data_IF_992417082352
#
_entry.id   IF_992417082352
#
_cell.length_a   1.000
_cell.length_b   1.000
_cell.length_c   1.000
_cell.angle_alpha   90.00
_cell.angle_beta   90.00
_cell.angle_gamma   90.00
#
_symmetry.space_group_name_H-M   'P 1'
#
loop_
_entity.id
_entity.type
_entity.pdbx_description
1 polymer ?
#
# COMPACT_ATOMS: atom_id res chain seq x y z
N UNK A 1 -29.46 -43.69 32.80
CA UNK A 1 -27.61 -43.01 32.20
C UNK A 1 -27.80 -42.04 31.04
N UNK A 2 -28.09 -40.63 31.52
CA UNK A 2 -28.27 -39.32 30.53
C UNK A 2 -27.10 -39.03 30.41
N UNK A 3 -26.59 -38.99 28.83
CA UNK A 3 -25.69 -38.45 28.61
C UNK A 3 -26.26 -36.69 28.08
N UNK A 4 -25.52 -36.11 28.90
CA UNK A 4 -25.28 -34.50 28.45
C UNK A 4 -24.46 -34.22 27.27
N UNK A 5 -24.50 -33.77 26.59
CA UNK A 5 -23.80 -33.26 25.32
C UNK A 5 -23.53 -31.80 26.05
N UNK A 6 -21.63 -31.84 26.08
CA UNK A 6 -20.81 -30.52 26.51
C UNK A 6 -20.95 -30.01 25.40
N UNK A 7 -21.80 -28.62 24.68
CA UNK A 7 -21.58 -27.60 24.06
C UNK A 7 -20.83 -26.99 24.15
N UNK A 8 -19.46 -26.98 23.56
CA UNK A 8 -18.17 -26.50 23.79
C UNK A 8 -18.01 -25.46 22.58
N UNK A 9 -19.10 -23.76 23.21
CA UNK A 9 -18.97 -23.04 22.15
C UNK A 9 -17.65 -22.33 22.36
N UNK A 10 -16.98 -22.68 21.22
CA UNK A 10 -16.05 -21.89 21.01
C UNK A 10 -16.41 -20.42 20.49
N UNK A 11 -16.27 -19.35 21.62
CA UNK A 11 -16.10 -17.89 20.69
C UNK A 11 -14.87 -18.08 20.27
N UNK A 12 -15.46 -17.73 18.66
CA UNK A 12 -14.83 -17.49 18.00
C UNK A 12 -14.42 -15.49 18.01
N UNK A 13 -13.18 -15.10 19.29
CA UNK A 13 -13.08 -13.62 18.70
C UNK A 13 -12.55 -13.00 17.34
N UNK A 14 -13.33 -12.13 16.39
CA UNK A 14 -13.37 -11.08 15.63
C UNK A 14 -12.13 -10.40 15.89
N UNK A 15 -11.01 -10.55 15.51
CA UNK A 15 -9.89 -9.64 15.68
C UNK A 15 -10.51 -8.67 14.34
N UNK A 16 -10.20 -6.93 14.79
CA UNK A 16 -10.31 -5.94 14.55
C UNK A 16 -9.02 -5.27 13.79
N UNK A 17 -8.83 -4.86 12.94
CA UNK A 17 -7.51 -4.17 12.97
C UNK A 17 -7.57 -2.92 12.62
N UNK A 18 -6.52 -2.02 13.44
CA UNK A 18 -6.38 -0.21 12.95
C UNK A 18 -5.66 -0.26 11.88
N UNK A 19 -5.81 1.05 11.81
CA UNK A 19 -4.82 1.41 10.70
C UNK A 19 -3.32 1.34 10.17
N UNK A 20 -2.55 1.04 9.76
CA UNK A 20 -0.81 1.09 9.99
C UNK A 20 -0.67 2.38 10.29
N UNK A 21 0.36 2.54 11.37
CA UNK A 21 1.16 4.08 11.94
C UNK A 21 2.21 3.35 12.03
N UNK A 22 3.32 5.00 11.86
CA UNK A 22 5.25 4.50 11.88
C UNK A 22 5.11 4.10 13.36
N UNK A 23 6.20 2.79 13.16
CA UNK A 23 7.32 2.95 14.24
C UNK A 23 8.02 4.25 15.16
N UNK A 24 7.72 4.88 16.20
CA UNK A 24 8.55 5.59 16.72
C UNK A 24 10.03 5.67 16.20
N UNK A 25 10.78 6.87 15.91
CA UNK A 25 11.71 7.27 15.39
C UNK A 25 13.18 6.79 15.70
N UNK A 26 13.21 6.25 17.01
CA UNK A 26 13.97 5.52 17.58
C UNK A 26 13.89 3.87 17.00
N UNK A 27 12.62 3.38 16.78
CA UNK A 27 12.76 1.97 16.27
C UNK A 27 12.68 2.40 14.45
N UNK A 28 13.15 2.86 13.92
CA UNK A 28 13.42 3.10 12.38
C UNK A 28 14.58 3.69 11.71
N UNK A 29 15.32 3.08 10.53
CA UNK A 29 16.41 3.28 9.92
C UNK A 29 17.37 4.41 10.29
N UNK A 30 18.88 4.66 10.48
CA UNK A 30 19.39 5.80 10.37
C UNK A 30 18.48 6.84 9.39
N UNK A 31 18.69 8.13 9.92
CA UNK A 31 18.53 9.08 9.05
C UNK A 31 17.03 9.34 8.35
N UNK A 32 16.16 8.31 9.20
CA UNK A 32 14.53 8.90 9.17
C UNK A 32 13.72 9.08 10.49
N UNK A 33 13.01 10.28 9.86
CA UNK A 33 11.78 11.06 10.43
C UNK A 33 10.41 10.69 10.23
N UNK A 34 9.59 10.76 11.85
CA UNK A 34 8.67 10.74 11.46
C UNK A 34 7.79 11.80 11.51
N UNK A 35 7.29 12.18 10.19
CA UNK A 35 5.79 13.42 10.58
C UNK A 35 4.74 13.12 10.90
N UNK A 36 4.17 14.35 11.46
CA UNK A 36 3.10 14.62 12.16
C UNK A 36 1.70 13.06 11.19
N UNK A 37 1.95 13.78 9.93
CA UNK A 37 0.65 13.22 9.20
C UNK A 37 1.50 11.43 8.84
N UNK A 38 1.98 10.78 9.40
CA UNK A 38 2.47 9.86 9.61
C UNK A 38 3.32 9.27 8.58
N UNK A 39 3.66 10.02 7.68
CA UNK A 39 5.07 9.55 6.83
C UNK A 39 6.33 9.28 7.55
N UNK A 40 6.85 8.41 7.09
CA UNK A 40 8.03 7.96 7.74
C UNK A 40 9.14 8.98 6.50
N UNK A 41 9.90 9.85 6.57
CA UNK A 41 11.04 10.65 6.06
C UNK A 41 12.28 10.11 6.11
N UNK A 42 12.97 9.40 4.85
CA UNK A 42 14.39 9.65 4.69
C UNK A 42 14.77 10.95 4.10
N UNK A 43 15.52 11.37 4.91
CA UNK A 43 16.65 12.65 4.06
C UNK A 43 18.15 12.45 4.52
N UNK A 44 18.92 12.18 3.22
CA UNK A 44 20.36 12.31 3.71
C UNK A 44 20.98 13.23 1.79
N UNK A 45 21.84 12.78 1.92
CA UNK A 45 22.94 13.91 0.63
C UNK A 45 21.74 14.66 -0.23
N UNK A 46 21.13 15.32 0.14
CA UNK A 46 20.11 15.83 -0.45
C UNK A 46 19.03 14.99 -1.39
N UNK A 47 18.73 13.64 -0.90
CA UNK A 47 17.65 13.27 -1.56
C UNK A 47 16.54 12.88 -0.34
N UNK A 48 14.99 13.05 -0.56
CA UNK A 48 14.14 12.99 0.18
C UNK A 48 13.51 11.85 -0.26
N UNK A 49 13.22 10.62 0.51
CA UNK A 49 12.14 9.74 0.33
C UNK A 49 10.91 9.15 1.79
N UNK A 50 9.91 9.56 0.96
CA UNK A 50 8.94 9.46 2.20
C UNK A 50 7.80 8.65 2.24
N UNK A 51 7.26 7.37 2.58
CA UNK A 51 6.88 6.66 2.80
C UNK A 51 5.70 6.56 3.87
N UNK A 52 4.21 6.60 3.76
CA UNK A 52 3.01 7.20 4.24
C UNK A 52 1.86 6.01 3.95
N UNK A 53 1.49 5.13 5.11
CA UNK A 53 0.33 4.30 4.52
C UNK A 53 -0.53 5.17 4.82
N UNK A 54 -1.63 4.67 3.83
CA UNK A 54 -2.90 5.20 3.13
C UNK A 54 -4.13 4.26 4.37
N UNK A 55 -5.25 4.80 4.79
CA UNK A 55 -6.16 4.38 5.26
C UNK A 55 -7.16 4.46 3.74
N UNK A 56 -8.35 3.59 4.42
CA UNK A 56 -9.07 3.50 2.83
C UNK A 56 -10.28 4.96 2.76
N UNK A 57 -10.51 5.36 4.37
CA UNK A 57 -11.33 6.51 4.48
C UNK A 57 -10.11 7.70 3.31
N UNK A 58 -9.09 7.65 3.86
CA UNK A 58 -8.00 8.97 2.70
C UNK A 58 -8.16 8.90 1.45
N UNK A 59 -8.35 7.45 1.09
CA UNK A 59 -8.38 7.36 -0.76
C UNK A 59 -9.80 7.48 -0.92
N UNK A 60 -10.68 7.03 0.13
CA UNK A 60 -12.02 7.49 -0.77
C UNK A 60 -12.44 8.72 -0.68
N UNK A 61 -11.68 9.56 0.25
CA UNK A 61 -11.54 11.38 0.04
C UNK A 61 -11.04 11.78 -1.35
N UNK A 62 -9.73 11.20 -1.35
CA UNK A 62 -8.99 11.22 -2.62
C UNK A 62 -9.63 11.27 -4.07
N UNK A 63 -10.54 10.14 -4.23
CA UNK A 63 -11.15 9.68 -5.38
C UNK A 63 -12.66 9.63 -4.63
N UNK A 64 -13.36 10.63 -4.59
CA UNK A 64 -15.17 10.98 -4.30
C UNK A 64 -16.01 10.32 -4.64
N UNK A 65 -15.70 10.48 -6.09
CA UNK A 65 -16.91 9.95 -7.66
C UNK A 65 -16.31 8.75 -7.61
N UNK A 66 -15.10 8.32 -7.94
CA UNK A 66 -15.14 6.90 -7.97
C UNK A 66 -15.23 5.89 -6.54
N UNK A 67 -15.63 6.35 -5.69
CA UNK A 67 -15.90 5.95 -4.33
C UNK A 67 -17.19 5.33 -4.16
N UNK A 68 -18.02 6.35 -4.75
CA UNK A 68 -19.51 6.11 -4.70
C UNK A 68 -20.15 5.09 -4.74
N UNK A 69 -21.54 4.55 -5.08
CA UNK A 69 -22.28 3.45 -5.95
C UNK A 69 -21.82 2.11 -4.99
N UNK A 70 -21.57 1.79 -3.95
CA UNK A 70 -21.54 0.41 -2.95
C UNK A 70 -20.52 -0.24 -4.01
N UNK A 71 -21.17 -1.28 -4.29
CA UNK A 71 -20.98 -2.71 -4.87
C UNK A 71 -20.16 -2.21 -6.58
N UNK A 72 -20.76 -1.12 -6.95
CA UNK A 72 -19.80 -0.37 -7.90
C UNK A 72 -19.14 0.31 -8.43
N UNK A 73 -18.63 0.95 -6.87
CA UNK A 73 -17.43 1.59 -6.60
C UNK A 73 -16.19 1.60 -8.01
N UNK A 74 -15.68 2.29 -7.94
CA UNK A 74 -14.63 2.73 -9.57
C UNK A 74 -13.39 2.81 -9.07
N UNK A 75 -13.40 2.94 -7.29
CA UNK A 75 -11.85 3.47 -6.75
C UNK A 75 -11.34 1.92 -7.23
N UNK A 76 -9.77 2.33 -7.14
CA UNK A 76 -9.34 0.98 -7.65
C UNK A 76 -8.44 0.46 -6.43
N UNK A 77 -8.31 1.21 -4.89
CA UNK A 77 -7.75 0.87 -4.00
C UNK A 77 -8.37 0.44 -3.10
N UNK A 78 -9.90 0.69 -2.68
CA UNK A 78 -10.94 0.55 -1.57
C UNK A 78 -11.98 -0.38 -2.28
N UNK A 79 -12.75 -0.44 -1.39
CA UNK A 79 -14.22 -0.99 -1.85
C UNK A 79 -15.36 0.30 -2.01
N UNK A 80 -14.46 1.41 -1.70
CA UNK A 80 -15.72 3.28 -1.71
C UNK A 80 -16.65 3.30 -0.51
N UNK A 81 -17.58 2.87 -0.56
CA UNK A 81 -18.62 3.26 0.30
C UNK A 81 -19.94 2.17 1.02
N UNK A 82 -19.03 0.89 0.00
CA UNK A 82 -19.58 -0.56 0.30
C UNK A 82 -19.14 -1.20 1.33
N UNK A 83 -20.41 -1.67 2.25
CA UNK A 83 -20.16 -2.58 2.97
C UNK A 83 -20.73 -4.15 3.44
N UNK A 84 -20.13 -4.93 3.75
CA UNK A 84 -20.45 -6.03 3.86
C UNK A 84 -22.64 -5.70 4.99
N UNK A 85 -23.15 -6.62 4.77
CA UNK A 85 -24.09 -6.20 5.57
C UNK A 85 -24.04 -6.83 7.05
N UNK A 86 -24.72 -6.07 7.79
CA UNK A 86 -24.04 -6.23 9.27
C UNK A 86 -22.40 -5.33 9.36
N UNK A 87 -22.01 -4.95 8.88
CA UNK A 87 -20.65 -4.50 8.82
C UNK A 87 -20.68 -2.85 9.35
N UNK A 88 -19.90 -2.50 10.27
CA UNK A 88 -19.72 -1.23 10.06
C UNK A 88 -18.94 -0.46 9.41
N UNK A 89 -17.75 -1.25 8.88
CA UNK A 89 -16.68 -1.03 8.11
C UNK A 89 -16.53 -1.84 6.47
N UNK A 90 -15.89 -1.52 5.77
CA UNK A 90 -15.76 -2.06 4.22
C UNK A 90 -14.36 -2.76 4.79
N UNK A 91 -14.29 -4.22 4.11
CA UNK A 91 -12.85 -4.64 4.07
C UNK A 91 -11.84 -4.05 3.73
N UNK A 92 -10.76 -3.95 4.34
CA UNK A 92 -9.38 -3.54 3.25
C UNK A 92 -9.35 -4.39 1.79
N UNK A 93 -9.62 -3.60 0.38
CA UNK A 93 -9.17 -4.38 -0.47
C UNK A 93 -7.38 -4.71 -0.85
N UNK A 94 -6.43 -3.47 -0.49
CA UNK A 94 -5.34 -3.99 -0.95
C UNK A 94 -4.96 -3.01 0.83
N UNK A 95 -3.33 -2.97 1.11
CA UNK A 95 -2.36 -2.44 1.23
C UNK A 95 -1.90 -1.49 0.56
N UNK A 96 -1.88 -0.08 1.00
CA UNK A 96 -1.62 1.45 0.06
C UNK A 96 -0.80 2.54 0.66
N UNK A 97 0.22 2.46 0.05
CA UNK A 97 1.48 3.46 0.82
C UNK A 97 1.33 4.47 -0.64
N UNK A 98 1.46 5.60 -0.13
CA UNK A 98 1.67 6.99 -0.85
C UNK A 98 3.26 6.92 -0.61
N UNK A 99 4.12 6.69 -1.91
CA UNK A 99 5.84 7.18 -1.99
C UNK A 99 6.05 8.17 -2.57
N UNK A 100 6.55 9.50 -1.83
CA UNK A 100 7.13 10.33 -1.90
C UNK A 100 8.85 10.62 -2.11
N UNK A 101 9.33 11.17 -3.58
CA UNK A 101 10.80 11.14 -3.79
C UNK A 101 10.97 12.57 -4.40
N UNK A 102 11.67 13.55 -3.59
CA UNK A 102 12.37 14.37 -4.04
C UNK A 102 14.10 14.26 -4.31
N UNK A 103 14.44 14.31 -5.74
CA UNK A 103 15.67 14.33 -5.59
C UNK A 103 16.06 15.88 -5.97
N UNK A 104 17.06 16.38 -5.06
CA UNK A 104 17.78 17.58 -5.01
C UNK A 104 19.20 17.59 -5.99
N UNK A 105 19.56 16.67 -5.57
CA UNK A 105 21.33 16.62 -6.23
C UNK A 105 21.78 15.94 -7.18
N UNK A 106 21.20 14.37 -7.35
CA UNK A 106 21.69 13.88 -8.14
C UNK A 106 21.22 13.72 -9.71
N UNK A 107 22.42 13.28 -10.50
CA UNK A 107 21.87 14.16 -12.08
C UNK A 107 20.19 13.57 -12.44
N UNK A 108 20.11 11.95 -12.19
CA UNK A 108 18.84 11.35 -12.26
C UNK A 108 18.88 10.08 -10.89
N UNK A 109 17.95 9.71 -10.69
CA UNK A 109 17.95 8.15 -9.56
C UNK A 109 16.71 7.53 -10.15
N UNK A 110 16.83 6.02 -9.85
CA UNK A 110 15.59 5.44 -10.37
C UNK A 110 15.01 4.51 -9.25
N UNK A 111 14.05 4.21 -8.99
CA UNK A 111 13.06 3.66 -8.05
C UNK A 111 12.03 2.40 -9.18
N UNK A 112 12.36 1.41 -8.90
CA UNK A 112 11.60 0.31 -9.48
C UNK A 112 10.36 0.17 -8.04
N UNK A 113 8.99 0.51 -8.10
CA UNK A 113 8.37 0.19 -7.60
C UNK A 113 8.22 -1.52 -7.49
N UNK A 114 8.87 -1.81 -8.32
CA UNK A 114 8.00 -3.71 -7.81
C UNK A 114 9.47 -4.45 -7.00
N UNK A 115 10.47 -3.52 -6.54
CA UNK A 115 11.50 -3.69 -5.61
C UNK A 115 11.18 -3.81 -4.16
N UNK A 116 9.97 -3.24 -4.46
CA UNK A 116 9.58 -2.46 -3.04
C UNK A 116 8.61 -3.54 -2.22
N UNK A 117 9.08 -4.00 -1.69
CA UNK A 117 8.95 -5.49 -0.40
C UNK A 117 8.25 -5.39 1.05
N UNK A 118 7.13 -5.88 1.47
CA UNK A 118 6.91 -5.90 2.98
C UNK A 118 7.06 -7.03 3.52
N UNK A 119 7.95 -7.23 4.63
CA UNK A 119 8.19 -8.19 5.59
C UNK A 119 7.75 -8.17 6.62
N UNK A 120 6.82 -8.99 6.94
CA UNK A 120 6.30 -9.10 8.35
C UNK A 120 7.16 -9.46 9.22
N UNK A 121 7.10 -9.49 10.48
CA UNK A 121 7.80 -9.63 11.70
C UNK A 121 7.58 -11.34 11.99
N UNK A 122 5.85 -11.70 11.22
CA UNK A 122 6.03 -13.18 11.29
C UNK A 122 6.36 -14.02 10.34
N UNK A 123 7.33 -13.29 9.50
CA UNK A 123 8.24 -13.72 8.59
C UNK A 123 6.83 -13.54 7.02
N UNK A 124 6.20 -13.55 7.01
CA UNK A 124 4.89 -13.51 5.90
C UNK A 124 5.97 -12.02 5.11
N UNK A 125 6.16 -12.23 3.85
CA UNK A 125 6.55 -11.72 2.60
C UNK A 125 5.46 -11.02 1.69
N UNK A 126 5.27 -9.49 1.23
CA UNK A 126 4.31 -9.59 0.09
C UNK A 126 5.26 -8.52 -0.68
N UNK A 127 4.82 -8.62 -2.14
CA UNK A 127 5.28 -7.59 -2.58
C UNK A 127 4.54 -7.18 -3.47
N UNK A 128 4.81 -5.62 -4.12
CA UNK A 128 3.67 -4.47 -4.48
C UNK A 128 3.24 -5.22 -6.05
N UNK A 129 1.90 -4.89 -6.05
CA UNK A 129 1.53 -5.17 -7.28
C UNK A 129 1.86 -4.33 -8.41
N UNK A 130 1.95 -4.97 -9.76
CA UNK A 130 2.40 -4.20 -10.82
C UNK A 130 0.99 -3.56 -11.64
N UNK A 131 1.32 -2.97 -12.46
CA UNK A 131 -0.01 -2.22 -13.48
C UNK A 131 -0.83 -3.30 -13.68
N UNK A 132 0.11 -4.29 -14.36
CA UNK A 132 -0.39 -5.54 -15.23
C UNK A 132 -1.40 -6.74 -13.91
N UNK A 133 -0.92 -6.84 -13.11
CA UNK A 133 -1.65 -7.46 -12.32
C UNK A 133 -2.95 -6.99 -11.45
N UNK A 134 -2.59 -5.06 -11.23
CA UNK A 134 -3.81 -4.95 -10.96
C UNK A 134 -5.03 -4.34 -12.18
N UNK A 135 -4.73 -4.93 -13.09
CA UNK A 135 -5.34 -4.56 -14.50
C UNK A 135 -6.02 -6.48 -14.65
N UNK A 136 -5.34 -7.19 -14.14
CA UNK A 136 -5.94 -8.52 -14.19
C UNK A 136 -6.92 -8.83 -13.30
N UNK A 137 -6.42 -8.30 -11.74
CA UNK A 137 -7.38 -8.21 -11.20
C UNK A 137 -8.38 -8.10 -11.14
N UNK A 138 -9.03 -6.96 -12.38
CA UNK A 138 -10.42 -6.01 -12.24
C UNK A 138 -10.92 -6.71 -13.45
N UNK A 139 -10.22 -6.98 -14.71
CA UNK A 139 -10.52 -7.93 -15.64
C UNK A 139 -11.49 -8.70 -15.90
N UNK A 140 -10.92 -9.68 -14.75
CA UNK A 140 -11.93 -10.62 -13.84
C UNK A 140 -13.19 -10.77 -13.67
N UNK A 141 -12.80 -9.20 -13.13
CA UNK A 141 -14.90 -9.34 -12.75
C UNK A 141 -15.02 -8.27 -13.49
N UNK A 142 -15.03 -7.75 -14.96
CA UNK A 142 -15.24 -7.22 -15.90
C UNK A 142 -15.83 -8.56 -17.27
N UNK A 143 -15.53 -9.50 -17.36
CA UNK A 143 -15.38 -10.60 -18.19
C UNK A 143 -16.89 -11.65 -17.60
N UNK A 144 -16.69 -11.56 -16.24
CA UNK A 144 -17.73 -12.21 -15.79
C UNK A 144 -19.20 -11.62 -15.57
N UNK A 145 -19.09 -10.00 -15.75
CA UNK A 145 -20.55 -8.88 -15.66
C UNK A 145 -20.66 -7.93 -16.56
N UNK A 146 -21.69 -8.62 -17.83
CA UNK A 146 -22.01 -7.58 -18.73
C UNK A 146 -22.23 -6.45 -18.45
N UNK A 147 -22.34 -5.56 -19.45
CA UNK A 147 -22.73 -4.12 -19.39
C UNK A 147 -21.93 -2.89 -18.96
N UNK A 148 -21.94 -2.34 -18.06
CA UNK A 148 -21.15 -1.37 -17.57
C UNK A 148 -19.75 -1.87 -16.66
N UNK A 149 -19.91 -3.37 -16.80
CA UNK A 149 -18.46 -4.21 -15.79
C UNK A 149 -17.41 -3.41 -16.77
N UNK A 150 -17.65 -3.34 -18.34
CA UNK A 150 -16.44 -2.92 -18.81
C UNK A 150 -15.94 -1.49 -18.54
N UNK A 151 -16.74 -0.76 -18.78
CA UNK A 151 -16.85 0.79 -18.26
C UNK A 151 -16.26 1.19 -17.07
N UNK A 152 -16.65 0.17 -16.18
CA UNK A 152 -16.32 0.28 -14.46
C UNK A 152 -14.56 -0.29 -14.57
N UNK A 153 -14.23 -1.32 -15.22
CA UNK A 153 -13.05 -1.58 -15.37
C UNK A 153 -11.80 -0.50 -16.19
N UNK A 154 -12.34 -0.19 -17.20
CA UNK A 154 -11.52 1.35 -18.09
C UNK A 154 -11.53 2.58 -16.62
N UNK A 155 -12.62 2.91 -16.06
CA UNK A 155 -12.59 3.80 -14.88
C UNK A 155 -11.73 3.17 -13.79
N UNK A 156 -11.26 2.33 -13.31
CA UNK A 156 -10.30 2.34 -12.38
C UNK A 156 -9.02 2.01 -13.35
N UNK A 157 -8.57 1.50 -14.39
CA UNK A 157 -7.30 1.52 -15.19
C UNK A 157 -6.77 2.81 -15.07
N UNK A 158 -7.78 3.58 -15.44
CA UNK A 158 -7.17 5.19 -15.90
C UNK A 158 -6.77 6.15 -14.49
N UNK A 159 -7.26 5.52 -13.22
CA UNK A 159 -7.23 6.42 -12.34
C UNK A 159 -5.94 5.41 -11.77
N UNK A 160 -5.94 4.19 -11.41
CA UNK A 160 -4.14 3.84 -11.44
C UNK A 160 -3.05 4.00 -12.42
N UNK A 161 -3.63 4.08 -13.71
CA UNK A 161 -2.28 4.69 -14.42
C UNK A 161 -1.83 5.84 -14.38
N UNK A 162 -2.81 7.10 -14.03
CA UNK A 162 -2.22 8.61 -13.05
C UNK A 162 -2.05 8.49 -12.06
N UNK A 163 -2.20 7.45 -11.27
CA UNK A 163 -1.63 8.10 -9.60
C UNK A 163 -0.71 6.65 -9.10
N UNK A 164 -0.74 5.59 -10.04
CA UNK A 164 0.57 4.18 -9.11
C UNK A 164 1.99 5.40 -9.48
N UNK A 165 3.17 5.01 -8.56
CA UNK A 165 4.30 5.56 -8.48
C UNK A 165 5.05 4.59 -10.18
N UNK A 166 5.39 5.45 -11.01
CA UNK A 166 6.40 5.46 -12.26
C UNK A 166 7.63 5.16 -11.24
N UNK A 167 8.26 4.41 -12.36
CA UNK A 167 9.59 3.62 -12.39
C UNK A 167 10.21 4.57 -13.36
N UNK A 168 9.98 5.20 -14.00
CA UNK A 168 10.79 6.33 -14.47
C UNK A 168 11.39 7.27 -14.11
N UNK A 169 13.34 7.56 -14.35
CA UNK A 169 13.70 8.30 -13.79
C UNK A 169 13.44 9.64 -13.09
N UNK A 170 14.29 10.07 -11.86
CA UNK A 170 13.22 11.41 -11.67
C UNK A 170 14.84 12.00 -11.48
N UNK A 171 14.73 13.48 -12.05
CA UNK A 171 16.22 14.18 -12.28
C UNK A 171 16.11 15.22 -11.19
N UNK A 172 17.50 15.88 -11.07
CA UNK A 172 17.89 17.28 -10.58
C UNK A 172 16.65 18.07 -10.15
N UNK A 173 16.50 18.16 -8.99
CA UNK A 173 14.97 19.29 -9.15
C UNK A 173 13.79 18.76 -8.90
N UNK A 174 13.32 17.66 -9.14
CA UNK A 174 12.01 16.92 -9.34
C UNK A 174 11.81 16.31 -8.67
N UNK A 175 9.95 16.52 -8.11
CA UNK A 175 9.37 15.67 -6.84
C UNK A 175 8.78 14.35 -8.08
N UNK A 176 8.38 13.48 -7.31
CA UNK A 176 7.56 12.51 -7.80
C UNK A 176 6.63 11.84 -6.74
N UNK A 177 5.50 11.66 -6.81
CA UNK A 177 4.52 11.10 -5.94
C UNK A 177 3.35 9.94 -6.46
N UNK A 178 3.65 8.84 -5.86
CA UNK A 178 2.60 7.81 -6.48
C UNK A 178 2.14 7.26 -5.52
N UNK A 179 1.30 6.19 -5.76
CA UNK A 179 0.69 4.94 -4.97
C UNK A 179 1.38 3.55 -5.32
N UNK A 180 2.29 2.89 -4.48
CA UNK A 180 2.54 1.18 -4.44
C UNK A 180 1.59 0.63 -3.56
N UNK A 181 1.27 -0.41 -4.38
CA UNK A 181 -0.22 -1.08 -3.92
C UNK A 181 0.49 -2.55 -3.58
N UNK A 182 -0.13 -3.22 -2.79
CA UNK A 182 0.19 -4.57 -1.70
C UNK A 182 -1.39 -5.56 -1.81
N UNK A 183 -0.82 -6.65 -1.74
CA UNK A 183 -2.06 -7.46 -1.42
C UNK A 183 -2.35 -7.14 -0.02
N UNK A 184 -3.84 -7.24 0.49
CA UNK A 184 -4.57 -7.56 1.87
C UNK A 184 -3.16 -7.39 2.26
N UNK A 185 -3.27 -7.16 3.66
CA UNK A 185 -1.94 -7.99 4.78
C UNK A 185 -2.77 -8.77 5.75
N UNK A 186 -2.46 -10.14 5.58
CA UNK A 186 -3.11 -11.24 6.66
C UNK A 186 -3.58 -10.66 8.26
N UNK A 187 -4.43 -11.03 8.45
CA UNK A 187 -4.68 -11.20 9.85
C UNK A 187 -3.75 -11.21 11.44
N UNK A 188 -2.82 -12.50 11.02
CA UNK A 188 -1.81 -12.68 11.74
C UNK A 188 -0.50 -11.18 11.79
N UNK A 189 -0.31 -10.33 10.91
CA UNK A 189 0.24 -9.20 10.90
C UNK A 189 0.08 -8.22 11.59
N UNK A 190 0.81 -7.85 12.54
CA UNK A 190 0.97 -6.27 13.26
C UNK A 190 2.01 -5.30 13.36
N UNK A 191 2.98 -6.42 12.32
CA UNK A 191 4.20 -5.25 12.39
C UNK A 191 5.31 -5.49 11.34
N UNK A 192 5.31 -4.63 10.61
CA UNK A 192 5.85 -5.05 9.27
C UNK A 192 7.02 -3.60 8.87
N UNK A 193 7.83 -4.47 8.20
CA UNK A 193 9.08 -3.19 7.25
C UNK A 193 8.83 -3.58 5.86
N UNK A 194 8.70 -2.15 5.27
CA UNK A 194 8.61 -2.11 4.25
C UNK A 194 9.83 -1.75 3.37
N UNK A 195 10.53 -2.65 2.34
CA UNK A 195 11.78 -2.26 1.52
C UNK A 195 11.91 -1.68 0.54
N UNK A 196 12.28 -0.90 0.44
CA UNK A 196 12.68 -0.15 -1.16
C UNK A 196 13.76 -0.58 -1.16
N UNK A 197 14.44 -1.50 -2.40
CA UNK A 197 15.77 -2.30 -2.78
C UNK A 197 16.37 -1.78 -3.57
N UNK A 198 17.12 -1.73 -4.31
CA UNK A 198 17.87 -1.17 -5.58
C UNK A 198 17.65 0.04 -5.87
N UNK A 199 17.78 1.48 -4.92
CA UNK A 199 17.23 2.76 -5.38
C UNK A 199 18.61 3.03 -5.66
N UNK A 200 19.06 3.35 -7.51
CA UNK A 200 19.86 3.60 -8.00
C UNK A 200 20.36 5.61 -8.29
N UNK A 201 21.21 6.03 -7.61
CA UNK A 201 21.49 7.31 -7.49
C UNK A 201 22.43 7.73 -8.05
N UNK A 202 23.49 6.72 -8.70
CA UNK A 202 24.48 7.09 -9.89
C UNK A 202 24.44 6.05 -11.14
N UNK A 203 24.59 6.24 -12.24
CA UNK A 203 24.73 5.83 -13.62
C UNK A 203 26.22 5.95 -14.25
N UNK A 204 26.57 4.95 -14.83
CA UNK A 204 27.91 5.05 -15.88
C UNK A 204 27.18 5.80 -17.44
N UNK A 205 28.56 6.25 -17.62
CA UNK A 205 27.97 6.89 -19.21
C UNK A 205 27.23 5.54 -20.71
N UNK A 206 27.01 4.39 -19.90
CA UNK A 206 26.88 3.84 -20.87
C UNK A 206 25.34 3.06 -20.39
N UNK A 207 24.83 4.07 -18.78
CA UNK A 207 23.07 4.09 -18.20
C UNK A 207 23.56 2.55 -17.64
N UNK A 208 24.40 2.02 -17.03
CA UNK A 208 24.21 1.13 -16.11
C UNK A 208 24.43 1.83 -14.53
N UNK A 209 23.64 1.28 -13.46
CA UNK A 209 23.91 1.25 -12.23
C UNK A 209 24.85 1.17 -11.58
N UNK A 210 25.92 2.31 -10.89
CA UNK A 210 27.46 1.93 -10.31
C UNK A 210 26.86 2.43 -8.97
N UNK A 211 25.72 3.38 -8.26
CA UNK A 211 25.47 3.19 -6.66
C UNK A 211 24.10 3.21 -6.73
N UNK A 212 23.68 2.60 -5.45
CA UNK A 212 22.77 1.92 -5.02
C UNK A 212 22.50 2.08 -3.50
N UNK A 213 21.71 2.36 -3.35
CA UNK A 213 20.86 2.31 -1.42
C UNK A 213 19.40 1.16 -1.48
N UNK A 214 19.75 0.95 -0.34
CA UNK A 214 18.01 0.62 0.29
C UNK A 214 17.66 1.03 1.35
N UNK A 215 16.15 1.00 1.46
CA UNK A 215 15.32 2.15 2.16
C UNK A 215 14.75 0.82 3.04
N UNK A 216 14.92 1.26 4.57
CA UNK A 216 13.56 0.16 5.44
C UNK A 216 12.93 1.17 6.54
N UNK A 217 11.37 1.55 6.01
CA UNK A 217 10.45 1.29 7.04
C UNK A 217 9.46 0.70 7.73
N UNK A 218 9.44 1.27 9.17
CA UNK A 218 8.78 0.70 9.89
C UNK A 218 7.20 1.12 10.24
N UNK A 219 6.37 0.13 10.35
CA UNK A 219 5.22 0.46 10.81
C UNK A 219 4.44 -0.82 11.45
N UNK A 220 3.64 -0.54 12.50
CA UNK A 220 2.65 -1.31 13.10
C UNK A 220 1.00 -1.08 12.68
N UNK A 221 0.42 -1.88 13.17
CA UNK A 221 -0.86 -1.43 13.73
C UNK A 221 -1.81 -2.51 14.55
N UNK A 222 -2.67 -1.90 15.04
CA UNK A 222 -3.39 -2.48 16.54
C UNK A 222 -4.22 -3.53 15.81
N UNK A 223 -4.11 -4.63 16.62
CA UNK A 223 -4.77 -5.58 16.89
C UNK A 223 -5.81 -5.75 17.94
N UNK A 224 -7.06 -5.05 17.75
CA UNK A 224 -8.01 -5.27 18.99
C UNK A 224 -8.99 -6.52 19.05
N UNK A 225 -9.10 -7.29 20.27
CA UNK A 225 -10.06 -8.18 20.24
C UNK A 225 -11.47 -7.66 20.27
N UNK A 226 -12.49 -7.72 19.75
CA UNK A 226 -13.66 -7.65 20.10
C UNK A 226 -14.21 -9.14 20.78
N UNK A 227 -14.74 -8.40 21.92
CA UNK A 227 -15.60 -9.49 22.74
C UNK A 227 -16.44 -9.50 22.36
#
# INVERSE_FOLDING_TARGET
MWLVPLLLGGCAYRLLFGPLTPLPETAQAPWTKVLDDGTVLYSKDRLEVGLRPMTDDELNRQFPIASKGGVFSTNPYTYGDWKPFGEDKPPSRFTVFLLSVKNYAYPKIKIDPLEITIVAKNGRRYRSLSMQELKEYYLRYAVGYRGDAYARYEARKDILKRTLFSDEPIFSGQERKGYVVFPRLHEDVWEITVKIQDIVLRFDALGRPIEKIDLAFNFKREVLKRQ
#
